data_IF_332510873715
#
_entry.id   IF_332510873715
#
_cell.length_a   1.000
_cell.length_b   1.000
_cell.length_c   1.000
_cell.angle_alpha   90.00
_cell.angle_beta   90.00
_cell.angle_gamma   90.00
#
_symmetry.space_group_name_H-M   'P 1'
#
loop_
_entity.id
_entity.type
_entity.pdbx_description
1 polymer ?
#
# COMPACT_ATOMS: atom_id res chain seq x y z
N UNK A 1 -65.04 27.25 56.93
CA UNK A 1 -63.87 27.54 56.26
C UNK A 1 -62.41 26.93 56.94
N UNK A 2 -62.87 25.50 57.13
CA UNK A 2 -61.32 24.34 57.99
C UNK A 2 -61.03 23.04 57.10
N UNK A 3 -61.96 23.18 56.33
CA UNK A 3 -61.95 21.75 55.92
C UNK A 3 -60.53 21.85 54.38
N UNK A 4 -60.93 23.09 53.83
CA UNK A 4 -59.89 23.22 52.26
C UNK A 4 -58.40 23.69 53.21
N UNK A 5 -58.32 24.29 54.10
CA UNK A 5 -57.20 24.01 54.77
C UNK A 5 -56.37 22.72 54.85
N UNK A 6 -57.09 22.11 55.55
CA UNK A 6 -56.66 20.68 56.17
C UNK A 6 -56.16 19.93 54.68
N UNK A 7 -57.09 19.30 53.82
CA UNK A 7 -56.79 19.09 52.66
C UNK A 7 -55.44 20.06 51.90
N UNK A 8 -55.04 21.26 51.71
CA UNK A 8 -53.74 21.56 51.02
C UNK A 8 -52.60 21.42 52.08
N UNK A 9 -52.98 21.53 53.78
CA UNK A 9 -51.45 21.07 54.18
C UNK A 9 -51.10 19.42 53.99
N UNK A 10 -52.39 18.53 54.17
CA UNK A 10 -52.32 17.26 53.86
C UNK A 10 -51.90 17.26 52.27
N UNK A 11 -52.11 17.83 51.05
CA UNK A 11 -51.46 18.26 50.06
C UNK A 11 -49.71 18.54 49.70
N UNK A 12 -49.83 19.44 50.84
CA UNK A 12 -48.10 20.34 51.21
C UNK A 12 -47.35 19.04 51.62
N UNK A 13 -47.73 17.91 52.61
CA UNK A 13 -46.70 17.14 53.23
C UNK A 13 -46.56 15.93 52.13
N UNK A 14 -47.94 15.75 51.52
CA UNK A 14 -47.65 14.44 50.82
C UNK A 14 -46.25 14.80 49.43
N UNK A 15 -46.78 15.82 48.95
CA UNK A 15 -45.21 16.57 47.76
C UNK A 15 -43.89 16.64 48.61
N UNK A 16 -43.76 17.18 50.22
CA UNK A 16 -42.43 17.02 50.64
C UNK A 16 -42.10 15.54 50.87
N UNK A 17 -43.02 14.66 50.96
CA UNK A 17 -42.60 13.10 51.73
C UNK A 17 -41.98 12.39 50.35
N UNK A 18 -42.80 13.05 48.70
CA UNK A 18 -42.26 12.22 47.75
C UNK A 18 -41.02 13.20 47.39
N UNK A 19 -41.17 14.59 47.32
CA UNK A 19 -39.58 14.75 46.66
C UNK A 19 -38.35 14.68 48.13
N UNK A 20 -38.81 14.13 49.38
CA UNK A 20 -37.56 13.23 50.28
C UNK A 20 -37.49 12.17 49.88
N UNK A 21 -38.32 11.64 49.31
CA UNK A 21 -37.97 10.25 48.43
C UNK A 21 -37.24 10.07 47.44
N UNK A 22 -37.73 10.70 46.89
CA UNK A 22 -36.34 11.06 45.56
C UNK A 22 -35.24 11.61 45.63
N UNK A 23 -35.30 12.59 46.50
CA UNK A 23 -34.04 12.79 47.06
C UNK A 23 -33.19 11.91 47.43
N UNK A 24 -33.99 11.13 48.41
CA UNK A 24 -33.12 9.55 49.00
C UNK A 24 -32.70 8.40 48.46
N UNK A 25 -33.22 8.43 46.79
CA UNK A 25 -33.51 7.40 46.11
C UNK A 25 -32.12 8.36 45.24
N UNK A 26 -32.10 9.42 44.83
CA UNK A 26 -31.07 10.23 43.69
C UNK A 26 -29.86 10.00 44.76
N UNK A 27 -29.50 9.81 45.78
CA UNK A 27 -28.61 9.72 47.29
C UNK A 27 -28.17 8.41 47.11
N UNK A 28 -29.00 7.53 47.04
CA UNK A 28 -28.40 5.71 47.46
C UNK A 28 -28.05 5.38 45.56
N UNK A 29 -28.90 5.97 44.68
CA UNK A 29 -28.04 5.72 43.19
C UNK A 29 -26.64 6.09 43.25
N UNK A 30 -26.28 7.48 43.88
CA UNK A 30 -25.10 7.82 43.28
C UNK A 30 -23.73 6.94 44.16
N UNK A 31 -24.63 6.52 45.50
CA UNK A 31 -23.78 5.83 46.33
C UNK A 31 -22.66 4.50 45.16
N UNK A 32 -24.40 4.04 44.96
CA UNK A 32 -24.03 2.33 44.13
C UNK A 32 -23.09 2.13 43.04
N UNK A 33 -23.06 4.09 42.40
CA UNK A 33 -22.44 4.80 40.92
C UNK A 33 -21.17 4.98 41.14
N UNK A 34 -20.68 4.84 42.38
CA UNK A 34 -19.05 4.90 42.45
C UNK A 34 -18.49 4.11 41.66
N UNK A 35 -18.27 4.67 40.38
CA UNK A 35 -16.52 3.80 39.91
C UNK A 35 -16.04 3.24 40.85
N UNK A 36 -16.19 1.63 40.26
CA UNK A 36 -15.43 0.88 41.43
C UNK A 36 -13.34 1.97 41.24
N UNK A 37 -12.62 1.76 41.64
CA UNK A 37 -11.42 1.87 41.92
C UNK A 37 -10.44 1.13 40.52
N UNK A 38 -10.48 2.12 39.15
CA UNK A 38 -9.91 1.71 38.02
C UNK A 38 -8.79 1.04 38.60
N UNK A 39 -8.24 0.01 37.93
CA UNK A 39 -7.03 -0.73 38.26
C UNK A 39 -6.35 -0.22 37.37
N UNK A 40 -5.31 0.51 38.14
CA UNK A 40 -4.07 1.26 37.70
C UNK A 40 -2.82 0.37 37.52
N UNK A 41 -2.44 -0.09 36.08
CA UNK A 41 -1.84 -1.06 35.73
C UNK A 41 -0.67 -0.48 36.64
N UNK A 42 -0.18 -1.63 37.58
CA UNK A 42 1.20 -1.47 38.44
C UNK A 42 1.89 -1.97 37.36
N UNK A 43 2.02 -1.73 36.17
CA UNK A 43 3.31 -1.77 35.58
C UNK A 43 4.97 -0.88 36.40
N UNK A 44 5.35 -1.91 36.86
CA UNK A 44 6.82 -1.09 37.31
C UNK A 44 7.57 -0.66 36.27
N UNK A 45 7.56 1.18 36.21
CA UNK A 45 8.04 1.71 34.94
C UNK A 45 9.71 1.33 34.74
N UNK A 46 9.46 0.30 33.55
CA UNK A 46 10.75 -0.10 33.35
C UNK A 46 11.48 1.02 32.91
N UNK A 47 12.37 1.50 32.92
CA UNK A 47 13.61 2.40 32.47
C UNK A 47 13.98 2.07 31.01
N UNK A 48 13.60 3.07 29.86
CA UNK A 48 13.82 2.45 28.78
C UNK A 48 14.37 3.48 27.78
N UNK A 49 15.87 3.40 26.83
CA UNK A 49 16.59 3.61 25.33
C UNK A 49 15.76 3.27 24.64
N UNK A 50 15.35 4.07 23.83
CA UNK A 50 13.78 3.68 22.23
C UNK A 50 15.03 4.50 21.21
N UNK A 51 15.74 3.51 20.10
CA UNK A 51 16.50 4.11 19.33
C UNK A 51 16.00 3.49 18.22
N UNK A 52 16.01 4.45 17.22
CA UNK A 52 15.96 3.93 15.40
C UNK A 52 17.35 3.52 15.08
N UNK A 53 17.37 2.28 14.14
CA UNK A 53 18.65 2.30 13.52
C UNK A 53 17.42 1.96 11.88
N UNK A 54 18.66 2.31 10.90
CA UNK A 54 18.14 1.63 9.82
C UNK A 54 19.84 1.71 8.72
N UNK A 55 19.23 0.78 7.85
CA UNK A 55 19.95 -0.36 7.05
C UNK A 55 19.72 -0.01 5.85
N UNK A 56 20.84 -0.12 5.24
CA UNK A 56 20.48 0.17 3.04
C UNK A 56 21.55 -0.83 3.18
N UNK A 57 20.70 -1.37 1.45
CA UNK A 57 21.75 -2.20 0.58
C UNK A 57 21.35 -1.80 -0.80
N UNK A 58 22.63 -1.56 -1.45
CA UNK A 58 22.70 -1.41 -2.93
C UNK A 58 22.02 -2.25 -3.47
N UNK A 59 21.96 -3.13 -4.31
CA UNK A 59 21.44 -4.36 -5.04
C UNK A 59 21.82 -3.99 -6.85
N UNK A 60 22.13 -4.52 -7.46
CA UNK A 60 21.54 -4.11 -8.91
C UNK A 60 20.25 -5.37 -9.25
N UNK A 61 19.60 -4.53 -10.12
CA UNK A 61 18.43 -5.12 -10.14
C UNK A 61 18.90 -6.75 -10.83
N UNK A 62 17.68 -7.72 -11.14
CA UNK A 62 18.07 -9.10 -12.17
C UNK A 62 16.97 -9.49 -12.31
N UNK A 63 15.27 -8.15 -12.51
CA UNK A 63 14.57 -9.08 -13.29
C UNK A 63 13.71 -7.52 -13.83
N UNK A 64 13.26 -7.27 -15.08
CA UNK A 64 12.62 -5.88 -15.24
C UNK A 64 11.40 -6.62 -15.76
N UNK A 65 10.15 -5.79 -15.52
CA UNK A 65 8.89 -5.75 -16.56
C UNK A 65 8.69 -4.44 -17.31
N UNK A 66 7.09 -4.82 -18.22
CA UNK A 66 6.92 -3.73 -19.15
C UNK A 66 5.28 -3.70 -19.17
N UNK A 67 4.74 -3.01 -19.36
CA UNK A 67 3.74 -3.44 -20.64
C UNK A 67 3.34 -2.86 -21.66
N UNK A 68 2.73 -4.01 -22.16
CA UNK A 68 2.64 -4.00 -23.81
C UNK A 68 0.92 -4.16 -23.91
N UNK A 69 0.26 -3.32 -24.73
CA UNK A 69 -1.01 -3.21 -25.12
C UNK A 69 -1.43 -3.52 -26.77
N UNK A 70 -2.18 -3.74 -26.71
CA UNK A 70 -2.97 -3.55 -28.43
C UNK A 70 -4.18 -2.79 -27.65
N UNK A 71 -4.30 -1.81 -28.75
CA UNK A 71 -5.16 -1.05 -29.33
C UNK A 71 -5.81 -0.85 -30.29
N UNK A 72 -7.02 -1.85 -30.65
CA UNK A 72 -7.66 -1.51 -31.79
C UNK A 72 -8.84 -0.79 -31.93
N UNK A 73 -9.42 -0.45 -33.53
CA UNK A 73 -10.55 0.60 -33.03
C UNK A 73 -11.62 -0.36 -34.53
N UNK A 74 -12.33 -0.09 -34.36
CA UNK A 74 -13.30 -0.77 -35.52
C UNK A 74 -14.68 -0.30 -35.51
N UNK A 75 -15.46 -0.29 -36.54
CA UNK A 75 -17.12 0.03 -36.55
C UNK A 75 -17.76 -0.38 -35.63
N UNK A 76 -17.82 -1.93 -34.99
CA UNK A 76 -18.23 -2.42 -34.06
C UNK A 76 -17.38 -3.50 -33.14
N UNK A 77 -17.85 -3.03 -31.51
CA UNK A 77 -17.60 -3.58 -30.47
C UNK A 77 -16.93 -5.41 -30.87
N UNK A 78 -17.38 -6.30 -31.85
CA UNK A 78 -17.42 -7.50 -32.24
C UNK A 78 -16.35 -7.48 -32.98
N UNK A 79 -15.59 -6.97 -33.90
CA UNK A 79 -14.70 -6.76 -34.98
C UNK A 79 -13.58 -5.67 -34.43
N UNK A 80 -13.64 -5.13 -33.02
CA UNK A 80 -12.72 -4.32 -32.32
C UNK A 80 -12.09 -5.68 -31.53
N UNK A 81 -13.13 -6.49 -30.88
CA UNK A 81 -12.51 -7.65 -30.07
C UNK A 81 -11.51 -8.86 -30.83
N UNK A 82 -12.16 -8.57 -31.64
CA UNK A 82 -11.54 -10.22 -32.78
C UNK A 82 -10.11 -9.34 -33.47
N UNK A 83 -9.87 -8.46 -33.69
CA UNK A 83 -8.73 -7.96 -34.05
C UNK A 83 -8.11 -7.36 -32.84
N UNK A 84 -8.06 -7.75 -32.13
CA UNK A 84 -7.50 -7.36 -30.20
C UNK A 84 -6.95 -8.66 -29.95
N UNK A 85 -8.53 -10.25 -30.27
CA UNK A 85 -7.80 -11.24 -29.67
C UNK A 85 -6.48 -11.68 -30.70
N UNK A 86 -6.52 -11.00 -32.25
CA UNK A 86 -5.96 -12.02 -32.90
C UNK A 86 -4.42 -11.57 -32.41
N UNK A 87 -4.58 -10.44 -32.52
CA UNK A 87 -3.03 -9.49 -32.32
C UNK A 87 -2.33 -9.95 -31.49
N UNK A 88 -3.37 -10.16 -29.44
CA UNK A 88 -2.69 -10.48 -28.77
C UNK A 88 -2.59 -11.45 -28.39
N UNK A 89 -2.62 -12.40 -29.10
CA UNK A 89 -2.68 -13.77 -28.89
C UNK A 89 -1.02 -14.27 -30.10
N UNK A 90 -0.76 -13.22 -30.57
CA UNK A 90 0.66 -13.39 -31.16
C UNK A 90 1.37 -12.91 -30.66
N UNK A 91 1.12 -11.71 -29.94
CA UNK A 91 2.08 -11.15 -28.89
C UNK A 91 2.36 -12.42 -27.85
N UNK A 92 1.19 -12.38 -27.24
CA UNK A 92 1.39 -13.82 -26.55
C UNK A 92 2.41 -15.24 -26.60
N UNK A 93 2.08 -15.41 -27.80
CA UNK A 93 2.64 -16.58 -28.45
C UNK A 93 4.00 -16.60 -29.04
N UNK A 94 4.81 -15.39 -29.21
CA UNK A 94 6.04 -15.28 -29.46
C UNK A 94 6.83 -14.83 -28.51
N UNK A 95 6.03 -14.00 -27.35
CA UNK A 95 6.40 -13.96 -25.98
C UNK A 95 7.10 -15.43 -25.24
N UNK A 96 5.78 -16.44 -25.18
CA UNK A 96 6.07 -17.59 -24.57
C UNK A 96 7.39 -18.30 -25.21
N UNK A 97 7.07 -18.66 -27.32
CA UNK A 97 8.54 -19.03 -27.99
C UNK A 97 9.56 -18.41 -27.31
N UNK A 98 10.04 -17.23 -27.23
CA UNK A 98 10.80 -16.73 -26.55
C UNK A 98 11.45 -16.85 -24.90
N UNK A 99 10.39 -17.83 -24.33
CA UNK A 99 11.10 -18.43 -23.01
C UNK A 99 10.52 -17.36 -22.18
N UNK A 100 9.79 -17.00 -22.22
CA UNK A 100 8.26 -16.15 -21.21
C UNK A 100 7.50 -16.95 -20.39
N UNK A 101 7.63 -17.75 -19.39
CA UNK A 101 6.53 -18.59 -18.70
C UNK A 101 5.07 -17.68 -18.75
N UNK A 102 4.53 -18.45 -18.48
CA UNK A 102 2.82 -17.84 -18.67
C UNK A 102 2.83 -17.41 -17.34
N UNK A 103 3.29 -18.09 -16.43
CA UNK A 103 2.48 -17.06 -15.07
C UNK A 103 3.29 -15.90 -15.17
N UNK A 104 4.40 -15.19 -15.99
CA UNK A 104 4.90 -14.23 -15.94
C UNK A 104 4.42 -13.22 -17.00
N UNK A 105 3.37 -13.59 -17.65
CA UNK A 105 2.04 -12.98 -18.39
C UNK A 105 1.43 -12.40 -17.79
N UNK A 106 0.80 -11.46 -17.51
CA UNK A 106 -0.47 -11.04 -16.67
C UNK A 106 -1.15 -10.11 -17.61
N UNK A 107 -2.18 -10.53 -17.56
CA UNK A 107 -3.25 -9.37 -18.36
C UNK A 107 -3.53 -8.46 -17.01
N UNK A 108 -3.44 -6.88 -17.65
CA UNK A 108 -3.60 -5.99 -16.17
C UNK A 108 -4.51 -4.66 -16.66
N UNK A 109 -5.15 -4.90 -17.96
CA UNK A 109 -6.38 -3.68 -18.43
C UNK A 109 -6.75 -4.39 -19.40
N UNK A 110 -8.27 -4.82 -19.87
CA UNK A 110 -9.20 -4.60 -20.81
C UNK A 110 -10.60 -3.77 -20.61
N UNK A 111 -10.33 -3.16 -21.49
CA UNK A 111 -11.05 -2.01 -21.83
C UNK A 111 -11.84 -1.60 -22.96
N UNK A 112 -12.83 -1.51 -23.31
CA UNK A 112 -13.90 -1.27 -24.48
C UNK A 112 -14.30 -0.31 -24.50
N UNK A 113 -14.48 0.57 -25.48
CA UNK A 113 -14.95 2.13 -25.11
C UNK A 113 -15.43 2.59 -26.20
N UNK A 114 -16.52 3.48 -26.21
CA UNK A 114 -17.19 3.68 -27.63
C UNK A 114 -16.29 5.20 -27.79
N UNK A 115 -16.18 5.54 -29.47
CA UNK A 115 -15.55 6.06 -29.80
C UNK A 115 -16.78 7.26 -30.64
N UNK A 116 -16.92 8.55 -30.29
CA UNK A 116 -17.79 9.79 -30.37
C UNK A 116 -17.05 10.93 -31.37
N UNK A 117 -18.30 10.92 -32.56
CA UNK A 117 -17.51 12.04 -33.08
C UNK A 117 -18.64 13.49 -32.91
N UNK A 118 -17.72 14.83 -32.31
CA UNK A 118 -18.84 15.72 -31.92
C UNK A 118 -19.23 16.07 -33.33
N UNK A 119 -20.70 16.84 -32.66
CA UNK A 119 -20.94 17.13 -33.84
C UNK A 119 -20.69 18.82 -33.91
N UNK A 120 -20.30 19.16 -35.24
CA UNK A 120 -19.93 20.32 -35.68
C UNK A 120 -21.08 21.55 -35.42
N UNK A 121 -22.24 21.12 -35.45
CA UNK A 121 -23.84 21.67 -35.73
C UNK A 121 -23.69 22.14 -33.99
N UNK A 122 -23.97 23.52 -33.53
CA UNK A 122 -24.77 23.63 -32.21
C UNK A 122 -25.62 22.85 -31.42
N UNK A 123 -25.88 22.30 -30.65
CA UNK A 123 -26.55 21.63 -30.04
C UNK A 123 -26.87 19.91 -30.65
N UNK A 124 -26.64 19.41 -31.50
CA UNK A 124 -26.39 17.82 -32.09
C UNK A 124 -26.17 17.51 -30.29
N UNK A 125 -26.11 16.08 -30.43
CA UNK A 125 -25.34 15.16 -29.88
C UNK A 125 -24.22 14.58 -30.79
N UNK A 126 -23.63 13.98 -29.76
CA UNK A 126 -22.15 13.51 -30.41
C UNK A 126 -22.59 12.23 -31.33
N UNK A 127 -22.27 12.09 -32.57
CA UNK A 127 -22.63 10.54 -33.07
C UNK A 127 -21.57 9.32 -33.02
N UNK A 128 -21.74 8.11 -32.86
CA UNK A 128 -21.35 7.10 -32.31
C UNK A 128 -20.43 6.79 -33.88
N UNK A 129 -19.48 6.52 -33.95
CA UNK A 129 -18.37 6.18 -35.20
C UNK A 129 -17.57 5.04 -35.22
N UNK A 130 -17.38 4.62 -33.76
CA UNK A 130 -17.22 3.03 -33.87
C UNK A 130 -16.68 2.65 -32.25
N UNK A 131 -15.82 2.04 -32.11
CA UNK A 131 -15.22 0.93 -30.69
C UNK A 131 -13.79 1.25 -31.00
N UNK A 132 -13.14 1.10 -29.61
CA UNK A 132 -11.83 1.56 -28.96
C UNK A 132 -11.76 0.05 -28.22
N UNK A 133 -10.70 -1.01 -28.02
CA UNK A 133 -10.49 -1.71 -27.33
C UNK A 133 -9.07 -1.77 -26.68
N UNK A 134 -8.59 -1.01 -26.06
CA UNK A 134 -7.14 -1.57 -25.45
C UNK A 134 -6.84 -2.88 -24.30
N UNK A 135 -6.69 -3.75 -24.58
CA UNK A 135 -6.31 -4.72 -23.66
C UNK A 135 -4.39 -4.60 -23.72
N UNK A 136 -4.24 -4.74 -22.18
CA UNK A 136 -2.58 -4.83 -22.00
C UNK A 136 -2.43 -5.69 -21.37
N UNK A 137 -1.20 -6.06 -21.44
CA UNK A 137 -0.01 -7.22 -20.60
C UNK A 137 0.93 -6.48 -19.54
N UNK A 138 1.13 -6.87 -19.26
CA UNK A 138 2.45 -7.24 -17.96
C UNK A 138 3.28 -8.40 -18.45
N UNK A 139 4.71 -7.94 -18.95
CA UNK A 139 5.13 -8.87 -19.07
C UNK A 139 6.86 -8.48 -18.09
N UNK A 140 6.81 -9.88 -17.34
CA UNK A 140 8.01 -9.82 -16.52
C UNK A 140 9.05 -10.49 -17.01
N UNK A 141 10.28 -10.18 -17.02
CA UNK A 141 11.55 -10.81 -17.63
C UNK A 141 12.48 -11.24 -16.34
N UNK A 142 12.72 -12.47 -16.50
CA UNK A 142 13.78 -13.05 -15.19
C UNK A 142 14.99 -12.76 -15.41
N UNK A 143 15.57 -12.70 -16.87
CA UNK A 143 16.79 -11.98 -17.55
C UNK A 143 16.77 -10.53 -17.76
N UNK A 144 16.87 -9.83 -17.00
CA UNK A 144 17.29 -8.42 -17.47
C UNK A 144 17.89 -7.78 -18.63
N UNK A 145 18.52 -8.68 -19.01
CA UNK A 145 19.41 -8.31 -20.70
C UNK A 145 18.71 -8.81 -21.55
N UNK A 146 17.35 -9.68 -21.03
CA UNK A 146 16.98 -9.68 -22.28
C UNK A 146 15.47 -9.22 -22.14
N UNK A 147 15.30 -7.71 -21.73
CA UNK A 147 14.03 -7.39 -21.55
C UNK A 147 13.98 -6.52 -22.56
N UNK A 148 14.87 -5.86 -23.45
CA UNK A 148 14.95 -4.87 -24.83
C UNK A 148 14.10 -5.99 -25.76
N UNK A 149 15.08 -7.24 -25.81
CA UNK A 149 14.49 -8.10 -27.00
C UNK A 149 13.24 -8.75 -26.52
N UNK A 150 12.60 -8.66 -25.91
CA UNK A 150 11.26 -9.24 -25.46
C UNK A 150 10.46 -8.47 -25.51
N UNK A 151 10.68 -6.72 -25.35
CA UNK A 151 9.83 -5.76 -25.58
C UNK A 151 9.53 -5.84 -27.35
N UNK A 152 10.78 -5.68 -28.01
CA UNK A 152 10.98 -5.63 -29.55
C UNK A 152 9.98 -6.29 -29.92
N UNK A 153 10.12 -7.67 -29.44
CA UNK A 153 9.57 -9.09 -29.87
C UNK A 153 7.82 -8.87 -29.79
N UNK A 154 7.47 -8.37 -28.79
CA UNK A 154 5.77 -7.64 -28.39
C UNK A 154 5.64 -6.88 -29.35
N UNK A 155 6.06 -5.71 -29.84
CA UNK A 155 5.82 -4.58 -31.13
C UNK A 155 5.98 -5.86 -32.14
N UNK A 156 7.07 -6.51 -32.29
CA UNK A 156 6.63 -6.56 -33.97
C UNK A 156 5.64 -7.72 -34.22
N UNK A 157 5.36 -8.39 -32.97
CA UNK A 157 4.22 -9.37 -33.10
C UNK A 157 2.87 -8.28 -32.75
N UNK A 158 2.57 -7.40 -32.96
CA UNK A 158 1.55 -6.47 -33.24
C UNK A 158 1.07 -5.89 -31.66
N UNK A 159 1.68 -5.86 -30.35
CA UNK A 159 1.42 -4.55 -29.61
C UNK A 159 2.03 -3.32 -30.50
N UNK A 160 1.14 -2.39 -30.00
CA UNK A 160 0.75 -1.02 -30.61
C UNK A 160 1.02 0.37 -29.51
N UNK A 161 0.90 -0.39 -28.39
CA UNK A 161 1.21 0.57 -26.98
C UNK A 161 2.37 -0.29 -26.11
N UNK A 162 3.30 0.61 -25.93
CA UNK A 162 4.32 0.15 -24.73
C UNK A 162 4.33 1.06 -23.86
N UNK A 163 4.76 0.88 -22.50
CA UNK A 163 4.65 1.66 -21.18
C UNK A 163 5.18 1.16 -20.00
N UNK A 164 6.11 1.78 -19.24
CA UNK A 164 6.17 1.82 -17.90
C UNK A 164 7.22 0.15 -17.99
N UNK A 165 8.81 0.50 -18.74
CA UNK A 165 10.10 -0.19 -18.13
C UNK A 165 10.23 -0.15 -16.98
N UNK A 166 10.12 -1.12 -16.10
CA UNK A 166 10.21 -0.81 -14.76
C UNK A 166 11.68 -1.98 -14.73
N UNK A 167 12.58 -1.85 -13.23
CA UNK A 167 13.58 -2.77 -12.87
C UNK A 167 13.23 -3.34 -11.30
N UNK A 168 13.44 -4.43 -10.87
CA UNK A 168 13.51 -4.92 -9.56
C UNK A 168 14.32 -6.12 -9.50
N UNK A 169 14.05 -6.51 -8.01
CA UNK A 169 14.68 -7.46 -7.57
C UNK A 169 14.05 -8.51 -7.23
N UNK A 170 14.39 -10.10 -8.11
CA UNK A 170 13.47 -11.30 -7.52
C UNK A 170 13.11 -11.65 -6.40
N UNK A 171 12.06 -12.46 -6.12
CA UNK A 171 12.15 -13.14 -5.19
C UNK A 171 13.39 -13.07 -3.76
N UNK A 172 14.64 -13.75 -4.59
CA UNK A 172 15.73 -14.35 -3.71
C UNK A 172 16.21 -13.51 -3.42
N UNK A 173 16.40 -12.21 -4.50
CA UNK A 173 17.28 -10.95 -4.24
C UNK A 173 16.98 -9.97 -3.74
N UNK A 174 15.34 -9.91 -2.95
CA UNK A 174 15.06 -9.25 -2.59
C UNK A 174 14.96 -9.44 -0.95
N UNK A 175 14.68 -11.01 -1.05
CA UNK A 175 14.88 -11.41 0.58
C UNK A 175 16.38 -11.60 1.15
N UNK A 176 17.36 -11.39 -0.16
CA UNK A 176 18.63 -11.08 0.58
C UNK A 176 18.99 -9.87 0.65
N UNK A 177 18.12 -8.97 0.06
CA UNK A 177 18.45 -7.78 0.72
C UNK A 177 18.32 -7.52 1.92
N UNK A 178 16.78 -7.85 2.25
CA UNK A 178 16.16 -7.79 3.25
C UNK A 178 16.96 -7.85 4.33
N UNK A 179 17.42 -9.19 4.19
CA UNK A 179 18.07 -9.97 5.37
C UNK A 179 19.41 -9.58 6.05
N UNK A 180 19.92 -8.44 4.88
CA UNK A 180 21.29 -7.83 5.35
C UNK A 180 20.90 -6.48 5.46
N UNK A 181 19.71 -5.91 5.16
CA UNK A 181 19.22 -4.43 5.32
C UNK A 181 18.67 -4.31 6.97
N UNK A 182 18.01 -5.70 7.49
CA UNK A 182 17.80 -5.85 8.84
C UNK A 182 18.81 -6.22 9.78
N UNK A 183 19.95 -6.67 9.66
CA UNK A 183 21.45 -6.84 9.94
C UNK A 183 22.15 -5.44 10.21
N UNK A 184 21.96 -4.70 9.26
CA UNK A 184 22.36 -3.32 9.48
C UNK A 184 21.65 -2.57 10.23
N UNK A 185 20.30 -2.27 9.98
CA UNK A 185 19.33 -1.37 11.03
C UNK A 185 19.26 -1.91 12.81
N UNK A 186 19.60 -3.19 12.41
CA UNK A 186 19.86 -3.68 14.12
C UNK A 186 21.37 -3.15 14.56
N UNK A 187 22.17 -3.41 13.93
CA UNK A 187 23.56 -3.13 14.18
C UNK A 187 23.36 -1.37 14.53
N UNK A 188 22.97 -0.81 13.78
CA UNK A 188 23.13 0.71 13.63
C UNK A 188 21.98 0.99 15.27
N UNK A 189 21.03 0.53 15.77
CA UNK A 189 20.08 0.60 16.60
C UNK A 189 21.16 0.28 17.76
N UNK A 190 21.40 -0.72 17.79
CA UNK A 190 22.17 -1.14 19.12
C UNK A 190 23.69 -0.16 19.61
N UNK A 191 24.56 0.10 18.21
CA UNK A 191 24.88 1.21 18.64
C UNK A 191 25.21 2.60 18.45
N UNK A 192 23.55 3.00 18.34
CA UNK A 192 23.18 3.98 18.92
C UNK A 192 22.55 4.35 20.42
N UNK A 193 22.18 2.54 20.65
CA UNK A 193 21.57 2.48 22.24
C UNK A 193 23.18 2.35 23.19
N UNK A 194 23.92 1.92 22.64
CA UNK A 194 25.03 2.12 23.52
C UNK A 194 25.91 3.27 23.40
N UNK A 195 25.75 4.42 22.57
CA UNK A 195 26.53 5.59 22.47
C UNK A 195 25.49 6.43 23.98
N UNK A 196 24.25 5.88 24.11
CA UNK A 196 23.17 6.69 24.60
C UNK A 196 23.12 6.57 26.23
N UNK A 197 23.76 5.09 26.27
CA UNK A 197 23.53 4.30 27.42
C UNK A 197 25.19 4.70 28.15
N UNK A 198 26.16 4.62 27.35
CA UNK A 198 27.55 5.08 27.75
C UNK A 198 27.45 6.71 28.64
N UNK A 199 26.84 7.65 27.44
CA UNK A 199 26.44 9.33 28.04
C UNK A 199 25.59 9.91 28.78
N UNK A 200 24.54 8.78 29.58
CA UNK A 200 23.90 8.45 30.37
C UNK A 200 24.62 8.20 31.94
N UNK A 201 25.89 7.51 31.45
CA UNK A 201 26.57 6.64 32.67
C UNK A 201 25.75 5.51 33.09
N UNK A 202 24.86 4.75 32.36
CA UNK A 202 23.71 3.42 32.98
C UNK A 202 24.23 2.54 32.00
N UNK A 203 24.22 1.23 32.59
CA UNK A 203 24.34 -0.06 32.08
C UNK A 203 22.93 -0.65 31.30
N UNK A 204 23.32 -1.16 29.65
CA UNK A 204 21.48 -2.02 28.89
C UNK A 204 22.06 -3.43 29.58
N UNK A 205 20.64 -3.65 29.58
CA UNK A 205 20.03 -4.89 30.13
C UNK A 205 19.93 -5.46 28.98
N UNK A 206 19.11 -5.34 27.84
CA UNK A 206 19.06 -6.13 26.47
C UNK A 206 17.45 -5.17 26.17
N UNK A 207 17.07 -5.71 24.85
CA UNK A 207 16.22 -5.22 23.75
C UNK A 207 14.64 -5.74 25.06
N UNK A 208 13.66 -5.00 24.75
CA UNK A 208 12.44 -5.62 25.67
C UNK A 208 11.53 -5.18 24.56
N UNK A 209 11.56 -4.63 23.74
CA UNK A 209 10.56 -4.52 21.82
C UNK A 209 11.54 -3.71 20.86
N UNK A 210 10.50 -4.87 19.78
CA UNK A 210 11.44 -4.47 18.49
C UNK A 210 10.18 -3.98 17.47
N UNK A 211 10.36 -3.18 16.94
CA UNK A 211 9.52 -2.74 15.67
C UNK A 211 10.43 -2.79 14.54
N UNK A 212 9.95 -3.12 12.67
CA UNK A 212 10.63 -3.63 12.03
C UNK A 212 9.15 -2.40 11.34
N UNK A 213 9.69 -1.59 10.37
CA UNK A 213 9.31 -1.11 8.76
C UNK A 213 10.30 -1.60 7.68
N UNK A 214 9.57 -1.25 7.13
CA UNK A 214 10.07 -2.20 5.65
C UNK A 214 9.90 -0.72 4.57
N UNK A 215 11.21 -0.37 3.42
CA UNK A 215 11.00 0.30 2.56
C UNK A 215 11.39 -0.04 0.98
N UNK A 216 10.91 -0.44 0.18
CA UNK A 216 11.06 -0.96 -1.17
C UNK A 216 10.17 -0.05 -2.31
N UNK A 217 11.22 0.30 -3.00
CA UNK A 217 10.53 1.16 -3.90
C UNK A 217 11.04 0.84 -5.25
N UNK A 218 10.24 -0.04 -6.74
CA UNK A 218 10.40 -0.45 -7.68
C UNK A 218 10.92 1.10 -8.35
N UNK A 219 12.54 0.98 -9.35
CA UNK A 219 12.63 1.98 -10.17
C UNK A 219 12.13 2.39 -11.32
N UNK A 220 11.30 2.74 -11.85
CA UNK A 220 10.79 3.55 -12.72
C UNK A 220 11.48 4.68 -13.99
N UNK A 221 11.50 3.70 -15.05
CA UNK A 221 12.24 4.48 -16.58
C UNK A 221 10.92 5.01 -16.95
N UNK A 222 11.46 6.06 -17.43
CA UNK A 222 10.36 6.45 -18.18
C UNK A 222 10.79 7.00 -19.37
N UNK A 223 10.69 5.85 -20.11
CA UNK A 223 10.86 5.71 -21.68
C UNK A 223 9.78 7.00 -22.26
N UNK A 224 10.61 8.12 -22.51
CA UNK A 224 10.12 9.35 -23.74
C UNK A 224 10.29 8.45 -25.04
N UNK A 225 9.47 8.20 -25.53
CA UNK A 225 9.69 7.51 -27.14
C UNK A 225 10.17 8.36 -27.99
N UNK A 226 11.03 7.55 -29.10
CA UNK A 226 11.64 8.40 -30.18
C UNK A 226 13.12 7.10 -30.18
N UNK A 227 12.79 7.11 -31.92
CA UNK A 227 13.75 5.72 -32.21
C UNK A 227 14.81 5.72 -32.31
N UNK A 228 15.55 4.65 -31.82
CA UNK A 228 17.03 4.17 -32.06
C UNK A 228 17.43 3.23 -30.14
N UNK A 229 17.49 2.42 -30.65
CA UNK A 229 17.86 1.59 -29.47
C UNK A 229 18.73 2.13 -28.51
N UNK A 230 18.03 2.83 -27.38
CA UNK A 230 18.98 3.74 -26.15
C UNK A 230 19.30 2.57 -25.88
N UNK A 231 20.43 2.12 -24.94
CA UNK A 231 20.75 1.21 -23.97
C UNK A 231 19.94 1.15 -22.78
N UNK A 232 19.38 0.15 -22.31
CA UNK A 232 18.12 0.35 -21.57
C UNK A 232 19.28 0.10 -20.08
N UNK A 233 19.64 0.84 -19.10
CA UNK A 233 20.73 0.80 -18.31
C UNK A 233 19.81 0.86 -16.70
N UNK A 234 19.57 -0.85 -16.00
CA UNK A 234 18.55 -0.45 -15.02
C UNK A 234 19.64 0.18 -13.84
N UNK A 235 20.47 0.99 -13.37
CA UNK A 235 20.99 1.28 -12.21
C UNK A 235 21.44 0.57 -11.15
N UNK A 236 21.19 0.86 -9.67
CA UNK A 236 21.08 0.18 -8.57
C UNK A 236 19.79 0.34 -8.45
N UNK A 237 19.03 -0.73 -7.26
CA UNK A 237 17.99 -0.26 -6.17
C UNK A 237 18.48 -0.54 -4.61
N UNK A 238 18.00 1.04 -4.04
CA UNK A 238 18.18 0.72 -2.64
C UNK A 238 17.01 -0.22 -1.65
N UNK A 239 17.69 -0.87 -1.06
CA UNK A 239 16.74 -1.67 -0.27
C UNK A 239 16.65 -0.93 1.22
N UNK A 240 15.93 -0.31 1.70
CA UNK A 240 16.08 0.14 3.04
C UNK A 240 14.97 -0.66 3.84
N UNK A 241 15.70 -0.85 5.39
CA UNK A 241 15.25 -1.74 6.71
C UNK A 241 15.04 -0.50 7.52
N UNK A 242 14.34 0.02 8.43
CA UNK A 242 13.86 0.71 9.51
C UNK A 242 13.81 -0.10 10.85
N UNK A 243 14.20 -0.05 11.50
CA UNK A 243 14.18 -0.76 13.17
C UNK A 243 13.73 0.05 14.54
N UNK A 244 12.70 0.26 14.77
CA UNK A 244 12.66 0.60 16.15
C UNK A 244 13.00 -0.08 17.47
N UNK A 245 13.73 0.10 18.12
CA UNK A 245 13.95 -0.91 19.30
C UNK A 245 13.94 -0.06 20.83
N UNK A 246 13.33 -0.40 22.00
CA UNK A 246 13.91 -0.10 23.20
C UNK A 246 14.27 -0.92 23.95
N UNK A 247 15.03 -0.82 25.12
CA UNK A 247 16.45 -1.35 26.13
C UNK A 247 15.60 -0.96 27.05
N UNK A 248 15.69 -1.95 27.83
CA UNK A 248 15.62 -1.47 29.42
C UNK A 248 17.56 -1.17 29.76
N UNK A 249 17.46 -0.34 31.15
CA UNK A 249 18.56 -0.35 31.35
C UNK A 249 18.77 0.19 32.93
N UNK A 250 19.53 0.08 33.38
CA UNK A 250 20.26 0.19 34.90
C UNK A 250 20.82 1.03 35.63
#
# INVERSE_FOLDING_TARGET
>A
MSETHEKRLFGLVLILVVVVALLAGVAIYSSYMKPGPVPTPSGTEQKTISVGGTGTVSMSPDIGWFTASVVTQAATAAQAEQQDNDAMSKVIAALKSAGIAEKDIQTVEFSLSPIYQDSKEPGKMPILIGYSLRHSIRVTVNDINALGKMLDLAISNGANDVSGVYFGLSDAKAKQAESQALDLAVKDADNRAKTIANAMGVNLVGPISVSIGYYYAPVAMNLKGGAEQAPIMPGQLDYTVSVQIAYAFT
#
